data_IF_195397185780
#
_entry.id   IF_195397185780
#
_cell.length_a   1.000
_cell.length_b   1.000
_cell.length_c   1.000
_cell.angle_alpha   90.00
_cell.angle_beta   90.00
_cell.angle_gamma   90.00
#
_symmetry.space_group_name_H-M   'P 1'
#
loop_
_entity.id
_entity.type
_entity.pdbx_description
1 polymer ?
#
# COMPACT_ATOMS: atom_id res chain seq x y z
N UNK A 1 32.92 -14.32 17.14
CA UNK A 1 32.34 -13.60 17.88
C UNK A 1 31.66 -12.24 17.46
N UNK A 2 30.92 -12.21 16.98
CA UNK A 2 30.28 -11.01 16.17
C UNK A 2 29.98 -9.75 16.85
N UNK A 3 30.70 -8.68 16.68
CA UNK A 3 30.20 -7.62 17.45
C UNK A 3 29.53 -6.95 16.51
N UNK A 4 27.96 -6.88 16.74
CA UNK A 4 26.78 -6.13 16.85
C UNK A 4 27.00 -4.56 17.60
N UNK A 5 27.79 -3.48 16.22
CA UNK A 5 27.64 -2.36 17.08
C UNK A 5 25.94 -1.86 17.38
N UNK A 6 25.63 -2.03 18.51
CA UNK A 6 24.26 -1.09 18.87
C UNK A 6 24.32 0.22 18.85
N UNK A 7 24.23 1.02 17.98
CA UNK A 7 24.10 2.62 18.10
C UNK A 7 23.31 2.76 19.32
N UNK A 8 23.12 2.81 20.71
CA UNK A 8 23.18 3.86 21.52
C UNK A 8 22.73 5.59 21.28
N UNK A 9 21.71 5.67 20.09
CA UNK A 9 21.64 7.14 20.12
C UNK A 9 20.82 7.96 21.69
N UNK A 10 21.42 7.96 22.46
CA UNK A 10 21.15 9.06 23.46
C UNK A 10 21.22 10.14 22.64
N UNK A 11 19.95 10.68 22.74
CA UNK A 11 19.51 11.76 22.14
C UNK A 11 18.05 12.14 23.36
N UNK A 12 19.05 13.22 24.41
CA UNK A 12 17.95 14.05 25.29
C UNK A 12 17.50 15.17 24.54
N UNK A 13 16.40 15.16 24.16
CA UNK A 13 15.59 16.31 23.90
C UNK A 13 14.18 16.10 23.95
N UNK A 14 12.84 16.96 24.78
CA UNK A 14 12.19 16.90 24.90
C UNK A 14 10.77 17.12 23.96
N UNK A 15 10.88 16.89 23.10
CA UNK A 15 9.80 16.95 21.41
C UNK A 15 9.29 15.58 20.90
N UNK A 16 8.30 15.05 21.32
CA UNK A 16 7.93 13.70 21.03
C UNK A 16 8.16 13.30 20.02
N UNK A 17 8.96 11.96 19.64
CA UNK A 17 9.72 11.32 18.74
C UNK A 17 8.12 10.84 17.74
N UNK A 18 8.14 11.76 16.73
CA UNK A 18 7.57 10.90 15.36
C UNK A 18 7.97 10.14 14.52
N UNK A 19 7.17 9.14 14.27
CA UNK A 19 7.86 7.97 13.23
C UNK A 19 8.08 8.56 11.92
N UNK A 20 7.28 9.57 11.46
CA UNK A 20 7.84 10.66 10.20
C UNK A 20 9.27 11.18 9.95
N UNK A 21 9.79 11.54 11.58
CA UNK A 21 10.77 12.43 11.56
C UNK A 21 11.93 11.06 11.28
N UNK A 22 11.77 10.27 11.98
CA UNK A 22 12.69 8.83 12.08
C UNK A 22 12.96 8.38 10.73
N UNK A 23 11.83 7.83 10.04
CA UNK A 23 11.57 7.27 8.55
C UNK A 23 12.40 8.79 7.37
N UNK A 24 12.25 9.77 7.84
CA UNK A 24 13.01 10.31 6.49
C UNK A 24 14.31 10.73 6.77
N UNK A 25 14.83 10.36 8.20
CA UNK A 25 16.59 10.18 8.64
C UNK A 25 16.82 9.02 7.49
N UNK A 26 16.46 7.93 8.12
CA UNK A 26 16.53 6.55 7.62
C UNK A 26 16.61 6.55 5.97
N UNK A 27 15.89 7.55 5.28
CA UNK A 27 15.84 7.78 3.71
C UNK A 27 16.74 8.51 2.76
N UNK A 28 17.33 9.56 3.49
CA UNK A 28 18.66 10.35 3.74
C UNK A 28 19.71 9.29 3.66
N UNK A 29 20.05 8.66 4.46
CA UNK A 29 21.63 7.58 4.33
C UNK A 29 21.15 6.73 3.11
N UNK A 30 20.12 6.50 2.38
CA UNK A 30 20.20 5.42 1.39
C UNK A 30 20.35 5.99 0.11
N UNK A 31 21.06 7.29 -0.17
CA UNK A 31 21.28 7.89 -1.48
C UNK A 31 22.06 6.84 -2.46
N UNK A 32 21.74 6.12 -3.16
CA UNK A 32 23.23 5.38 -4.49
C UNK A 32 21.71 5.51 -5.57
N UNK A 33 22.74 6.01 -6.31
CA UNK A 33 21.95 6.38 -7.61
C UNK A 33 21.45 4.84 -8.46
N UNK A 34 20.35 5.08 -8.92
CA UNK A 34 19.95 3.49 -9.62
C UNK A 34 20.71 3.36 -11.08
N UNK A 35 21.07 2.18 -11.42
CA UNK A 35 21.45 1.56 -12.65
C UNK A 35 20.55 1.12 -13.35
N UNK A 36 20.20 1.12 -14.58
CA UNK A 36 19.38 1.09 -15.57
C UNK A 36 18.91 -0.38 -15.63
N UNK A 37 17.79 -0.48 -14.88
CA UNK A 37 16.91 -2.03 -14.75
C UNK A 37 16.35 -2.40 -16.13
N UNK A 38 16.75 -3.23 -17.04
CA UNK A 38 16.04 -4.19 -17.83
C UNK A 38 14.31 -4.23 -17.86
N UNK A 39 13.98 -2.68 -18.11
CA UNK A 39 12.31 -2.42 -17.82
C UNK A 39 11.52 -3.61 -18.31
N UNK A 40 11.80 -4.47 -19.06
CA UNK A 40 11.31 -5.61 -20.46
C UNK A 40 10.61 -6.71 -19.06
N UNK A 41 11.04 -6.67 -17.92
CA UNK A 41 11.68 -7.95 -17.04
C UNK A 41 10.75 -7.45 -15.83
N UNK A 42 10.08 -6.16 -15.50
CA UNK A 42 10.30 -5.95 -14.45
C UNK A 42 8.23 -6.24 -14.59
N UNK A 43 8.32 -7.32 -13.56
CA UNK A 43 6.78 -7.74 -12.73
C UNK A 43 6.36 -6.49 -11.72
N UNK A 44 5.15 -5.95 -12.08
CA UNK A 44 4.64 -5.30 -11.09
C UNK A 44 4.30 -5.98 -10.15
N UNK A 45 4.66 -6.07 -9.07
CA UNK A 45 4.05 -7.30 -7.72
C UNK A 45 4.03 -6.94 -6.60
N UNK A 46 3.30 -6.80 -5.78
CA UNK A 46 3.11 -6.55 -4.71
C UNK A 46 4.05 -7.18 -3.48
N UNK A 47 4.46 -7.08 -2.50
CA UNK A 47 5.47 -7.39 -1.60
C UNK A 47 4.82 -8.35 -0.17
N UNK A 48 3.95 -8.34 -0.65
CA UNK A 48 3.28 -8.99 0.70
C UNK A 48 3.60 -11.03 0.59
N UNK A 49 4.20 -11.43 0.95
CA UNK A 49 4.17 -12.56 0.57
C UNK A 49 3.35 -13.92 0.80
N UNK A 50 3.06 -14.36 -0.53
CA UNK A 50 1.86 -15.91 -0.63
C UNK A 50 2.26 -16.80 0.68
N UNK A 51 3.32 -16.87 0.64
CA UNK A 51 3.58 -17.88 2.26
C UNK A 51 3.15 -18.06 3.48
N UNK A 52 2.95 -16.61 3.68
CA UNK A 52 1.89 -16.52 4.33
C UNK A 52 0.38 -16.14 5.07
N UNK A 53 0.15 -16.81 3.71
CA UNK A 53 -1.02 -16.99 3.87
C UNK A 53 -2.28 -17.70 4.54
N UNK A 54 -1.24 -18.71 5.44
CA UNK A 54 -1.96 -18.41 6.84
C UNK A 54 -1.74 -17.77 8.20
N UNK A 55 -1.15 -16.09 7.75
CA UNK A 55 -0.88 -15.72 8.81
C UNK A 55 -1.62 -14.36 8.61
N UNK A 56 -2.05 -13.94 7.90
CA UNK A 56 -3.35 -12.89 7.13
C UNK A 56 -4.92 -13.10 7.96
N UNK A 57 -4.96 -14.14 7.56
CA UNK A 57 -6.31 -14.89 8.04
C UNK A 57 -6.17 -14.96 9.47
N UNK A 58 -5.19 -14.87 10.39
CA UNK A 58 -4.92 -15.20 11.96
C UNK A 58 -4.80 -13.95 12.77
N UNK A 59 -5.04 -12.89 11.87
CA UNK A 59 -4.99 -11.44 12.26
C UNK A 59 -6.17 -10.80 12.43
N UNK A 60 -6.38 -10.20 13.63
CA UNK A 60 -7.67 -9.42 14.44
C UNK A 60 -8.26 -8.33 13.53
N UNK A 61 -9.13 -8.96 12.69
CA UNK A 61 -9.75 -7.61 11.54
C UNK A 61 -10.24 -6.27 12.71
N UNK A 62 -10.11 -5.20 12.27
CA UNK A 62 -10.54 -3.94 12.66
C UNK A 62 -11.90 -4.05 13.30
N UNK A 63 -11.95 -4.24 14.47
CA UNK A 63 -13.24 -4.62 15.56
C UNK A 63 -13.86 -3.09 15.53
N UNK A 64 -13.39 -1.95 15.50
CA UNK A 64 -14.11 -0.52 15.54
C UNK A 64 -15.02 -0.64 14.52
N UNK A 65 -16.22 -0.01 13.79
CA UNK A 65 -17.15 0.64 12.99
C UNK A 65 -16.15 1.18 12.13
N UNK A 66 -15.65 2.49 12.81
CA UNK A 66 -14.68 3.63 12.19
C UNK A 66 -13.17 3.29 12.47
N UNK A 67 -12.55 3.05 11.48
CA UNK A 67 -11.09 3.09 11.52
C UNK A 67 -10.50 3.84 10.33
N UNK A 68 -9.64 4.69 11.02
CA UNK A 68 -9.15 5.84 11.05
C UNK A 68 -7.86 5.76 10.11
N UNK A 69 -7.18 6.76 9.04
CA UNK A 69 -6.24 6.29 8.26
C UNK A 69 -5.44 8.05 8.26
N UNK A 70 -3.81 8.47 8.37
CA UNK A 70 -3.03 9.13 7.84
C UNK A 70 -2.27 8.95 7.04
N UNK A 71 -1.87 9.91 5.80
CA UNK A 71 -0.27 9.65 5.27
C UNK A 71 0.73 10.45 5.64
N UNK A 72 1.65 9.56 6.24
CA UNK A 72 2.48 10.32 7.17
C UNK A 72 3.67 10.81 6.58
N UNK A 73 3.97 10.17 5.31
CA UNK A 73 5.14 10.32 4.37
C UNK A 73 4.20 10.63 3.00
N UNK A 74 4.29 11.96 2.43
CA UNK A 74 4.08 12.49 1.33
C UNK A 74 4.54 11.67 -0.07
N UNK A 75 4.20 11.25 -1.04
CA UNK A 75 4.87 11.31 -2.15
C UNK A 75 5.69 12.18 -3.07
N UNK A 76 6.67 12.00 -3.67
CA UNK A 76 7.65 13.01 -4.43
C UNK A 76 7.22 12.92 -5.64
N UNK A 77 5.90 11.99 -6.48
CA UNK A 77 5.86 11.68 -7.47
C UNK A 77 4.27 12.66 -7.58
N UNK A 78 3.53 12.16 -6.99
CA UNK A 78 2.13 12.39 -6.86
C UNK A 78 1.73 13.91 -6.23
N UNK A 79 0.70 14.69 -6.23
CA UNK A 79 0.31 15.52 -5.23
C UNK A 79 -0.23 15.29 -4.43
N UNK A 80 -0.59 16.03 -3.03
CA UNK A 80 -1.00 15.59 -1.96
C UNK A 80 -2.80 14.92 -2.59
N UNK A 81 -3.31 16.05 -3.13
CA UNK A 81 -4.40 15.81 -3.79
C UNK A 81 -5.46 14.84 -5.05
N UNK A 82 -3.82 14.18 -5.52
CA UNK A 82 -3.81 13.14 -6.01
C UNK A 82 -3.75 11.95 -5.16
N UNK A 83 -2.83 11.82 -3.93
CA UNK A 83 -2.99 10.63 -3.39
C UNK A 83 -4.27 10.56 -2.24
N UNK A 84 -4.71 11.54 -1.95
CA UNK A 84 -5.82 11.63 -0.97
C UNK A 84 -7.18 11.38 -1.90
N UNK A 85 -7.63 11.63 -3.07
CA UNK A 85 -8.52 11.18 -3.58
C UNK A 85 -8.31 9.78 -4.28
N UNK A 86 -7.27 9.49 -4.52
CA UNK A 86 -7.20 7.92 -4.90
C UNK A 86 -7.52 6.94 -3.82
N UNK A 87 -6.78 7.16 -2.42
CA UNK A 87 -6.90 6.66 -1.34
C UNK A 87 -8.05 6.42 -0.81
N UNK A 88 -9.04 7.72 -0.50
CA UNK A 88 -10.42 7.67 -0.16
C UNK A 88 -11.35 6.72 -1.12
N UNK A 89 -11.16 7.18 -2.45
CA UNK A 89 -11.90 6.12 -3.48
C UNK A 89 -11.82 4.90 -3.25
N UNK A 90 -10.34 4.74 -3.26
CA UNK A 90 -10.55 3.07 -2.33
C UNK A 90 -11.10 2.40 -1.55
N UNK A 91 -10.58 3.31 -0.76
CA UNK A 91 -11.53 3.22 1.29
C UNK A 91 -12.78 2.74 0.63
N UNK A 92 -13.60 4.04 -0.12
CA UNK A 92 -14.80 3.92 -0.47
C UNK A 92 -15.71 2.35 -1.28
N UNK A 93 -14.66 1.60 -2.09
CA UNK A 93 -15.10 0.80 -3.00
C UNK A 93 -14.99 -0.12 -1.53
N UNK A 94 -13.62 -0.37 -0.60
CA UNK A 94 -13.75 -1.96 0.39
C UNK A 94 -15.12 -1.16 1.01
N UNK A 95 -15.42 -0.08 1.64
CA UNK A 95 -16.59 0.53 2.91
C UNK A 95 -18.20 0.30 2.29
N UNK A 96 -17.94 -0.11 1.04
CA UNK A 96 -19.13 -0.22 -0.04
C UNK A 96 -19.65 -1.36 0.51
N UNK A 97 -18.69 -2.28 0.85
CA UNK A 97 -18.96 -3.83 0.98
C UNK A 97 -18.89 -4.59 2.17
N UNK A 98 -18.89 -3.61 3.28
CA UNK A 98 -18.40 -4.17 4.63
C UNK A 98 -18.57 -3.06 5.91
N UNK A 99 -19.77 -3.01 7.02
CA UNK A 99 -19.38 -2.57 7.73
C UNK A 99 -18.12 -1.65 8.50
N UNK A 100 -17.84 -0.94 7.59
CA UNK A 100 -16.62 -0.22 8.14
C UNK A 100 -16.55 0.85 7.34
N UNK A 101 -16.32 2.30 8.47
CA UNK A 101 -15.97 3.21 7.44
C UNK A 101 -14.48 3.71 7.64
N UNK A 102 -13.75 4.53 6.73
CA UNK A 102 -12.67 5.52 6.87
C UNK A 102 -12.49 6.07 6.93
N UNK A 103 -11.37 6.49 8.15
CA UNK A 103 -11.89 8.38 7.60
C UNK A 103 -10.10 8.66 8.14
N UNK A 104 -10.05 9.67 7.29
CA UNK A 104 -8.80 10.73 7.35
C UNK A 104 -8.71 11.11 8.59
N UNK A 105 -7.76 11.28 9.14
CA UNK A 105 -7.20 12.21 10.55
C UNK A 105 -5.95 12.93 10.50
N UNK A 106 -5.44 13.64 11.06
CA UNK A 106 -4.41 14.99 10.77
C UNK A 106 -3.60 14.30 12.34
N UNK A 107 -3.70 13.81 13.12
CA UNK A 107 -2.94 13.68 14.04
C UNK A 107 -2.60 12.04 13.92
N UNK A 108 -1.08 11.63 14.10
CA UNK A 108 -0.31 10.48 13.68
C UNK A 108 -0.85 9.59 15.21
N UNK A 109 -1.20 10.32 16.14
CA UNK A 109 -1.27 9.00 17.32
C UNK A 109 -2.74 8.79 17.64
N UNK A 110 -3.84 9.40 16.46
CA UNK A 110 -4.86 8.78 16.45
C UNK A 110 -5.39 7.77 15.14
N UNK A 111 -4.51 7.91 14.23
CA UNK A 111 -4.38 7.00 13.26
C UNK A 111 -3.90 5.50 13.26
N UNK A 112 -5.34 4.26 13.00
CA UNK A 112 -5.25 3.32 13.28
C UNK A 112 -4.13 2.41 11.84
N UNK A 113 -4.26 3.36 10.49
CA UNK A 113 -3.65 3.07 9.22
C UNK A 113 -2.53 4.26 8.81
N UNK A 114 -1.19 3.62 8.90
CA UNK A 114 -0.24 4.52 8.45
C UNK A 114 0.49 4.57 7.05
N UNK A 115 0.00 5.66 6.70
CA UNK A 115 0.47 5.17 4.64
C UNK A 115 1.69 6.30 4.95
N UNK A 116 2.74 5.33 3.98
CA UNK A 116 3.44 6.18 3.97
C UNK A 116 4.71 5.89 2.46
N UNK A 117 4.64 7.06 1.37
CA UNK A 117 5.98 7.32 0.52
C UNK A 117 7.08 6.95 0.62
N UNK A 118 7.73 5.57 0.91
CA UNK A 118 9.13 5.55 1.25
C UNK A 118 10.06 4.79 0.36
N UNK A 119 11.62 5.07 0.17
CA UNK A 119 12.46 4.59 -0.77
C UNK A 119 13.66 3.36 0.29
N UNK A 120 14.32 2.38 -0.37
CA UNK A 120 15.37 1.61 0.13
C UNK A 120 14.39 0.87 1.84
N UNK A 121 15.72 0.49 2.62
CA UNK A 121 15.75 0.58 3.81
C UNK A 121 14.80 2.11 4.77
N UNK A 122 13.80 0.74 5.50
CA UNK A 122 12.80 2.00 5.80
C UNK A 122 12.35 1.05 7.64
N UNK A 123 11.52 2.11 8.00
CA UNK A 123 11.30 1.76 9.45
C UNK A 123 10.79 0.41 9.47
N UNK A 124 10.65 -0.24 9.15
CA UNK A 124 9.97 -1.90 9.12
C UNK A 124 11.77 -2.99 8.66
N UNK A 125 11.54 -4.15 8.97
CA UNK A 125 12.12 -5.34 8.37
C UNK A 125 12.06 -5.57 6.83
N UNK A 126 10.89 -4.96 6.04
CA UNK A 126 10.49 -5.22 4.61
C UNK A 126 11.13 -4.44 3.53
N UNK A 127 12.45 -4.20 3.75
CA UNK A 127 13.19 -2.83 2.84
C UNK A 127 12.88 -3.07 1.24
N UNK A 128 12.34 -1.61 0.38
CA UNK A 128 12.46 -1.85 -1.02
C UNK A 128 14.13 -1.94 -1.65
N UNK A 129 14.41 -2.98 -1.94
CA UNK A 129 15.64 -3.73 -2.24
C UNK A 129 15.42 -3.16 -3.52
N UNK A 130 17.17 -2.23 -3.75
CA UNK A 130 17.64 -2.05 -5.20
C UNK A 130 17.02 -2.92 -6.56
N UNK A 131 16.44 -2.85 -7.39
CA UNK A 131 15.85 -3.28 -8.14
C UNK A 131 14.74 -4.85 -7.62
N UNK A 132 13.94 -4.49 -6.43
CA UNK A 132 13.06 -5.42 -6.53
C UNK A 132 11.61 -4.70 -7.52
N UNK A 133 11.09 -5.62 -7.39
CA UNK A 133 9.75 -5.61 -8.26
C UNK A 133 8.44 -5.71 -7.57
N UNK A 134 8.75 -5.07 -6.02
CA UNK A 134 8.26 -4.62 -4.95
C UNK A 134 7.24 -3.61 -5.12
N UNK A 135 6.63 -3.12 -5.19
CA UNK A 135 6.19 -1.10 -5.49
C UNK A 135 5.00 -1.11 -4.14
N UNK A 136 4.92 -1.90 -3.07
CA UNK A 136 4.26 -1.33 -1.83
C UNK A 136 4.06 -2.85 -1.27
N UNK A 137 3.95 -2.42 -0.08
CA UNK A 137 3.38 -3.74 0.97
C UNK A 137 3.18 -3.25 1.91
N UNK A 138 1.99 -3.88 2.46
CA UNK A 138 1.11 -3.82 3.84
C UNK A 138 1.23 -4.51 4.60
N UNK A 139 1.12 -4.13 6.17
CA UNK A 139 0.60 -5.54 7.00
C UNK A 139 -0.65 -5.11 8.04
N UNK A 140 -1.07 -6.24 8.36
CA UNK A 140 -2.44 -6.41 9.14
C UNK A 140 -2.05 -5.33 10.48
N UNK A 141 -1.15 -4.95 10.86
CA UNK A 141 -1.08 -4.08 12.36
C UNK A 141 -1.34 -2.22 11.65
N UNK A 142 -1.76 -2.27 10.42
CA UNK A 142 -2.09 -1.08 9.85
C UNK A 142 -0.93 -0.23 9.43
N UNK A 143 -0.05 -0.59 8.65
CA UNK A 143 1.24 0.12 7.90
C UNK A 143 0.93 -0.65 6.55
N UNK A 144 1.16 0.39 5.78
CA UNK A 144 1.14 0.38 4.03
C UNK A 144 2.34 1.60 3.24
N UNK A 145 2.94 1.11 2.64
CA UNK A 145 4.05 1.70 2.11
C UNK A 145 4.01 1.35 1.17
N UNK A 146 4.02 2.38 0.34
CA UNK A 146 4.61 2.55 -1.12
C UNK A 146 5.95 3.57 -1.35
N UNK A 147 6.16 2.71 -2.47
CA UNK A 147 7.73 2.64 -2.77
C UNK A 147 8.05 3.97 -3.50
N UNK A 148 8.40 4.91 -3.25
CA UNK A 148 8.62 6.20 -4.07
C UNK A 148 9.90 5.99 -4.90
N UNK A 149 10.56 5.31 -5.39
CA UNK A 149 11.30 5.01 -6.23
C UNK A 149 10.54 4.83 -7.46
N UNK A 150 9.03 4.48 -7.72
CA UNK A 150 8.37 3.48 -8.39
C UNK A 150 7.90 5.19 -9.36
N UNK A 151 8.05 5.41 -10.74
CA UNK A 151 6.95 6.57 -11.35
C UNK A 151 5.56 6.38 -11.23
N UNK A 152 5.09 6.52 -9.70
CA UNK A 152 3.35 6.63 -9.17
C UNK A 152 2.48 7.65 -10.56
N UNK A 153 1.59 7.13 -11.14
CA UNK A 153 0.89 7.49 -11.80
C UNK A 153 -0.69 7.15 -11.28
N UNK A 154 -1.83 8.31 -11.32
CA UNK A 154 -3.06 8.16 -11.19
C UNK A 154 -3.89 8.18 -12.73
N UNK A 155 -4.45 7.34 -13.27
CA UNK A 155 -4.92 7.44 -14.54
C UNK A 155 -6.50 7.59 -14.51
N UNK A 156 -6.92 7.80 -15.32
CA UNK A 156 -8.79 8.21 -15.84
C UNK A 156 -8.84 8.11 -17.25
N UNK A 157 -10.14 8.08 -17.13
CA UNK A 157 -10.66 7.43 -18.51
C UNK A 157 -10.04 8.48 -19.92
N UNK A 158 -9.84 9.62 -19.25
CA UNK A 158 -8.95 10.77 -20.33
C UNK A 158 -8.03 10.96 -20.94
N UNK A 159 -6.97 9.87 -20.14
CA UNK A 159 -5.40 10.16 -19.98
C UNK A 159 -4.79 8.92 -21.23
N UNK A 160 -3.80 9.27 -21.89
CA UNK A 160 -3.39 8.49 -22.82
C UNK A 160 -2.18 7.64 -21.16
N UNK A 161 -2.54 5.96 -21.65
CA UNK A 161 -1.82 5.16 -20.90
C UNK A 161 -0.52 5.09 -21.39
N UNK A 162 0.63 4.84 -20.94
CA UNK A 162 2.09 4.58 -20.98
C UNK A 162 2.09 2.71 -21.03
N UNK A 163 2.74 2.23 -22.09
CA UNK A 163 2.96 0.88 -22.24
C UNK A 163 3.78 0.74 -20.50
N UNK A 164 4.11 1.08 -19.92
CA UNK A 164 4.84 0.41 -18.81
C UNK A 164 4.73 1.40 -17.84
N UNK A 165 3.43 1.43 -16.94
CA UNK A 165 2.98 2.58 -16.53
C UNK A 165 2.35 1.34 -15.67
N UNK A 166 2.05 2.01 -13.89
CA UNK A 166 1.27 1.32 -13.05
C UNK A 166 0.65 2.27 -12.38
N UNK A 167 -0.83 1.72 -12.34
CA UNK A 167 -1.58 3.10 -11.80
C UNK A 167 -1.76 2.69 -10.33
N UNK A 168 -1.35 3.79 -9.41
CA UNK A 168 -1.82 4.74 -8.16
C UNK A 168 -2.93 3.71 -7.53
N UNK A 169 -3.89 3.45 -8.41
CA UNK A 169 -5.62 3.81 -7.96
C UNK A 169 -5.35 2.38 -7.94
N UNK A 170 -4.96 0.96 -8.76
CA UNK A 170 -5.15 -0.19 -8.72
C UNK A 170 -4.43 -0.62 -7.16
N UNK A 171 -2.77 0.00 -7.48
CA UNK A 171 -2.22 -0.93 -6.02
C UNK A 171 -2.68 -0.14 -4.86
N UNK A 172 -3.16 0.94 -4.40
CA UNK A 172 -3.74 1.41 -3.44
C UNK A 172 -4.95 0.49 -3.21
N UNK A 173 -6.00 0.24 -4.32
CA UNK A 173 -7.26 -0.53 -3.77
C UNK A 173 -6.52 -2.62 -3.41
N UNK A 174 -5.59 -2.63 -3.88
CA UNK A 174 -4.92 -3.83 -3.70
C UNK A 174 -4.37 -3.87 -2.14
N UNK A 175 -3.41 -2.73 -2.06
CA UNK A 175 -2.61 -3.19 -0.59
C UNK A 175 -3.91 -2.87 0.80
N UNK A 176 -4.45 -2.08 0.17
CA UNK A 176 -5.90 -1.91 1.58
C UNK A 176 -6.80 -2.95 1.93
N UNK A 177 -6.37 -3.65 0.98
CA UNK A 177 -6.95 -5.59 0.78
C UNK A 177 -6.13 -5.66 2.19
N UNK A 178 -4.93 -6.27 1.64
CA UNK A 178 -3.93 -6.80 2.95
C UNK A 178 -4.42 -6.07 4.36
N UNK A 179 -4.64 -4.73 4.50
CA UNK A 179 -4.83 -4.21 5.33
C UNK A 179 -6.08 -4.29 5.87
N UNK A 180 -7.18 -4.31 5.07
CA UNK A 180 -7.79 -5.71 5.72
C UNK A 180 -8.08 -6.73 6.30
N UNK A 181 -7.19 -7.66 6.07
CA UNK A 181 -6.64 -8.50 6.20
C UNK A 181 -6.99 -10.01 5.10
N UNK A 182 -6.93 -9.38 3.86
CA UNK A 182 -7.01 -9.89 2.86
C UNK A 182 -5.63 -10.54 2.23
N UNK A 183 -5.51 -11.58 1.62
CA UNK A 183 -4.57 -12.90 1.29
C UNK A 183 -4.35 -12.27 -0.21
N UNK A 184 -3.41 -12.44 -0.83
CA UNK A 184 -3.08 -12.65 -2.44
C UNK A 184 -4.95 -13.86 -3.25
N UNK A 185 -4.87 -13.48 -3.83
CA UNK A 185 -6.01 -14.78 -4.75
C UNK A 185 -5.32 -15.03 -5.75
N UNK A 186 -5.00 -16.56 -5.72
CA UNK A 186 -3.94 -16.87 -6.31
C UNK A 186 -4.64 -17.80 -7.55
N UNK A 187 -5.99 -17.68 -7.53
CA UNK A 187 -6.89 -18.66 -8.24
C UNK A 187 -7.77 -18.25 -9.28
N UNK A 188 -8.29 -16.64 -8.95
CA UNK A 188 -9.58 -15.96 -9.51
C UNK A 188 -9.08 -14.95 -10.39
N UNK A 189 -8.56 -15.23 -11.70
CA UNK A 189 -8.58 -14.26 -12.68
C UNK A 189 -9.53 -12.88 -12.45
N UNK A 190 -8.33 -11.83 -12.73
CA UNK A 190 -9.24 -10.46 -12.52
C UNK A 190 -9.44 -9.72 -11.23
N UNK A 191 -9.23 -10.78 -10.03
CA UNK A 191 -9.21 -10.22 -8.83
C UNK A 191 -8.08 -9.24 -8.81
N UNK A 192 -8.43 -8.18 -8.00
CA UNK A 192 -8.06 -7.28 -7.25
C UNK A 192 -6.60 -7.61 -6.83
N UNK A 193 -6.63 -8.56 -5.42
CA UNK A 193 -6.03 -8.79 -4.72
C UNK A 193 -4.93 -10.49 -5.37
N UNK A 194 -4.82 -10.02 -7.05
CA UNK A 194 -3.61 -11.06 -7.66
C UNK A 194 -2.32 -10.11 -7.15
N UNK A 195 -1.61 -11.31 -7.18
CA UNK A 195 0.32 -10.77 -6.57
C UNK A 195 0.71 -10.21 -7.49
N UNK A 196 0.37 -10.06 -8.69
CA UNK A 196 0.97 -9.33 -9.64
C UNK A 196 -0.02 -8.08 -10.28
N UNK A 197 0.03 -6.72 -10.18
CA UNK A 197 -0.42 -5.32 -10.77
C UNK A 197 -0.92 -6.15 -11.95
N UNK A 198 -2.05 -5.34 -12.49
CA UNK A 198 -2.49 -5.82 -13.84
C UNK A 198 -2.28 -4.38 -14.64
N UNK A 199 -1.65 -4.07 -15.72
CA UNK A 199 -1.89 -3.35 -16.58
C UNK A 199 -3.34 -2.55 -16.62
N UNK A 200 -3.24 -0.66 -16.53
CA UNK A 200 -4.59 0.11 -16.34
C UNK A 200 -4.63 0.33 -17.46
N UNK A 201 -4.30 -0.58 -18.77
CA UNK A 201 -5.06 -0.40 -20.12
C UNK A 201 -5.91 -1.45 -20.42
N UNK A 202 -6.96 -1.51 -21.43
CA UNK A 202 -7.10 -2.26 -22.10
C UNK A 202 -6.59 -2.77 -23.41
N UNK A 203 -6.68 -3.68 -24.49
CA UNK A 203 -6.22 -4.47 -25.35
C UNK A 203 -6.17 -3.46 -26.36
N UNK A 204 -7.24 -2.39 -25.91
CA UNK A 204 -7.41 -1.11 -27.39
C UNK A 204 -6.42 0.06 -26.68
N UNK A 205 -6.03 -0.01 -25.58
CA UNK A 205 -5.41 1.12 -25.14
C UNK A 205 -5.76 2.21 -23.96
N UNK A 206 -7.45 1.64 -23.92
CA UNK A 206 -8.71 2.49 -23.14
C UNK A 206 -8.20 2.13 -21.52
N UNK A 207 -8.14 2.91 -20.85
CA UNK A 207 -8.38 2.59 -19.26
C UNK A 207 -9.46 1.91 -18.68
N UNK A 208 -8.41 1.28 -17.70
CA UNK A 208 -9.14 -0.45 -17.02
C UNK A 208 -9.21 0.37 -15.72
N UNK A 209 -10.88 0.47 -15.28
CA UNK A 209 -10.62 1.08 -13.61
C UNK A 209 -10.69 -0.08 -12.93
N UNK A 210 -9.90 -0.32 -12.14
CA UNK A 210 -10.00 -1.96 -11.07
C UNK A 210 -10.94 -1.52 -10.43
N UNK A 211 -11.71 -3.02 -10.17
CA UNK A 211 -12.99 -3.30 -9.62
C UNK A 211 -12.98 -4.81 -8.65
N UNK A 212 -13.70 -4.95 -7.48
CA UNK A 212 -14.11 -5.41 -7.03
C UNK A 212 -14.87 -6.72 -7.75
N UNK A 213 -14.25 -7.49 -7.97
CA UNK A 213 -15.03 -9.16 -8.18
C UNK A 213 -15.88 -9.29 -7.31
N UNK A 214 -16.66 -10.97 -7.73
CA UNK A 214 -17.55 -10.95 -6.69
C UNK A 214 -17.02 -12.39 -5.69
N UNK A 215 -15.64 -12.44 -6.15
CA UNK A 215 -15.06 -13.29 -4.77
C UNK A 215 -13.81 -12.55 -4.00
N UNK A 216 -13.16 -11.80 -4.75
CA UNK A 216 -13.04 -10.26 -3.20
C UNK A 216 -14.42 -9.60 -2.43
N UNK A 217 -15.56 -9.59 -2.72
CA UNK A 217 -16.57 -9.34 -2.03
C UNK A 217 -16.75 -10.07 -1.22
N UNK A 218 -17.47 -11.62 -2.04
CA UNK A 218 -17.50 -12.45 -0.79
C UNK A 218 -16.17 -12.83 0.35
N UNK A 219 -14.86 -12.46 -0.20
CA UNK A 219 -13.94 -12.88 0.62
C UNK A 219 -13.58 -11.85 1.75
N UNK A 220 -13.61 -10.52 1.36
CA UNK A 220 -13.98 -9.37 3.04
C UNK A 220 -15.02 -9.24 3.71
N UNK A 221 -16.20 -10.13 2.95
CA UNK A 221 -17.84 -10.20 3.85
C UNK A 221 -17.30 -11.43 4.88
N UNK A 222 -16.08 -12.57 4.53
CA UNK A 222 -15.64 -13.51 5.60
C UNK A 222 -15.39 -12.84 6.62
N UNK A 223 -14.53 -11.94 6.53
CA UNK A 223 -14.21 -10.96 7.68
C UNK A 223 -14.87 -10.21 8.60
N UNK A 224 -15.45 -9.55 7.49
CA UNK A 224 -16.47 -8.32 8.41
C UNK A 224 -17.74 -8.18 8.55
N UNK A 225 -18.49 -9.47 7.62
CA UNK A 225 -20.02 -9.51 7.11
C UNK A 225 -20.54 -9.00 6.15
N UNK A 226 -21.48 -8.35 5.43
CA UNK A 226 -21.87 -7.35 4.23
C UNK A 226 -22.74 -6.49 5.42
N UNK A 227 -22.57 -5.12 5.03
CA UNK A 227 -23.27 -3.92 5.21
C UNK A 227 -24.20 -4.06 5.26
N UNK A 228 -25.37 -3.47 5.81
CA UNK A 228 -26.37 -3.70 5.93
C UNK A 228 -27.22 -2.54 5.40
N UNK A 229 -28.19 -2.03 4.56
CA UNK A 229 -29.00 -0.97 4.23
C UNK A 229 -28.41 -0.15 3.15
N UNK A 230 -29.07 -0.50 1.85
CA UNK A 230 -28.51 0.52 0.66
C UNK A 230 -29.92 0.75 0.67
#
# INVERSE_FOLDING_TARGET
MYFIVFFSLLISSTHGFHLRDYILDINKESNVKRQAVDESKIRFSCGVSDFQGVKLRDTVPWQNDRVTYMVLIESKKLSQDIVRRTLRQAFDIWSAEIPREFVEVNDESSADIKIGFVTGKHCDMEPFAKNSNVFAHANPSGVLHFNDDIPWKSYSNADNIELKSIDFFWVALHELGHVLGLAHNTKVPKSVMENIYKHPADQKGRYREPRLIPEDVDDIREIYGARIGK
#
